data_IF_936640021394
#
_entry.id   IF_936640021394
#
_cell.length_a   1.000
_cell.length_b   1.000
_cell.length_c   1.000
_cell.angle_alpha   90.00
_cell.angle_beta   90.00
_cell.angle_gamma   90.00
#
_symmetry.space_group_name_H-M   'P 1'
#
loop_
_entity.id
_entity.type
_entity.pdbx_description
1 polymer ?
#
# COMPACT_ATOMS: atom_id res chain seq x y z
N UNK A 1 -7.64 -15.57 70.29
CA UNK A 1 -9.02 -15.75 69.70
C UNK A 1 -8.95 -16.66 68.55
N UNK A 2 -9.95 -17.06 68.31
CA UNK A 2 -10.84 -18.62 68.19
C UNK A 2 -9.81 -19.11 66.66
N UNK A 3 -10.24 -20.50 66.92
CA UNK A 3 -9.97 -21.76 65.78
C UNK A 3 -10.75 -21.05 64.81
N UNK A 4 -10.71 -22.33 63.47
CA UNK A 4 -11.41 -23.21 62.68
C UNK A 4 -11.05 -22.38 61.05
N UNK A 5 -10.40 -23.22 60.44
CA UNK A 5 -10.77 -24.47 59.44
C UNK A 5 -11.73 -24.96 59.25
N UNK A 6 -11.98 -25.34 57.89
CA UNK A 6 -13.23 -26.50 56.45
C UNK A 6 -13.41 -24.92 55.77
N UNK A 7 -13.50 -25.23 54.78
CA UNK A 7 -13.96 -26.39 53.63
C UNK A 7 -14.51 -26.50 52.24
N UNK A 8 -14.09 -26.77 51.28
CA UNK A 8 -15.04 -26.91 50.17
C UNK A 8 -14.71 -25.71 49.41
N UNK A 9 -15.22 -25.27 47.83
CA UNK A 9 -16.13 -26.01 47.26
C UNK A 9 -15.70 -26.25 45.76
N UNK A 10 -15.29 -27.56 44.79
CA UNK A 10 -15.21 -26.82 43.41
C UNK A 10 -16.42 -27.24 43.07
N UNK A 11 -17.11 -26.06 42.51
CA UNK A 11 -18.25 -26.32 41.44
C UNK A 11 -17.99 -26.04 39.95
N UNK A 12 -17.80 -27.05 39.23
CA UNK A 12 -17.83 -27.37 37.81
C UNK A 12 -18.82 -27.62 37.04
N UNK A 13 -19.24 -25.67 36.77
CA UNK A 13 -20.55 -25.52 35.94
C UNK A 13 -20.19 -25.91 34.11
N UNK A 14 -20.77 -27.11 34.18
CA UNK A 14 -21.04 -27.36 32.78
C UNK A 14 -21.92 -26.33 32.84
N UNK A 15 -21.70 -25.59 31.46
CA UNK A 15 -22.43 -24.83 30.42
C UNK A 15 -22.89 -25.38 29.24
N UNK A 16 -24.40 -26.49 29.46
CA UNK A 16 -25.04 -27.12 28.49
C UNK A 16 -25.10 -26.09 27.02
N UNK A 17 -25.13 -26.34 25.62
CA UNK A 17 -25.38 -26.09 24.37
C UNK A 17 -26.98 -25.90 24.50
N UNK A 18 -27.31 -24.85 24.61
CA UNK A 18 -28.65 -24.23 24.10
C UNK A 18 -28.52 -23.91 22.68
N UNK A 19 -29.21 -24.36 21.64
CA UNK A 19 -29.14 -24.53 20.22
C UNK A 19 -30.31 -23.57 20.12
N UNK A 20 -29.97 -21.78 20.18
CA UNK A 20 -31.42 -21.41 20.26
C UNK A 20 -31.75 -20.97 18.33
N UNK A 21 -32.79 -21.37 17.88
CA UNK A 21 -33.17 -21.03 16.61
C UNK A 21 -32.52 -19.82 16.54
N UNK A 22 -31.99 -19.26 15.15
CA UNK A 22 -31.00 -18.21 14.37
C UNK A 22 -33.34 -17.31 14.20
N UNK A 23 -32.73 -15.70 14.57
CA UNK A 23 -34.04 -14.95 14.60
C UNK A 23 -34.55 -14.97 12.89
N UNK A 24 -35.47 -14.42 12.43
CA UNK A 24 -35.47 -13.98 11.01
C UNK A 24 -34.82 -12.90 10.70
N UNK A 25 -33.40 -12.94 9.94
CA UNK A 25 -32.87 -12.17 9.00
C UNK A 25 -33.63 -11.27 8.11
N UNK A 26 -34.34 -9.77 8.87
CA UNK A 26 -34.44 -8.69 8.28
C UNK A 26 -33.56 -8.43 7.52
N UNK A 27 -34.06 -7.96 5.68
CA UNK A 27 -32.73 -7.90 5.15
C UNK A 27 -31.53 -6.49 5.45
N UNK A 28 -30.25 -6.61 6.10
CA UNK A 28 -29.86 -5.10 5.77
C UNK A 28 -29.79 -4.62 4.98
N UNK A 29 -30.13 -3.53 4.78
CA UNK A 29 -30.00 -2.47 3.73
C UNK A 29 -28.74 -2.36 3.02
N UNK A 30 -28.82 -3.13 1.96
CA UNK A 30 -27.73 -3.30 0.71
C UNK A 30 -26.57 -1.69 1.19
N UNK A 31 -25.89 -1.97 1.32
CA UNK A 31 -24.56 -1.44 1.43
C UNK A 31 -24.04 -1.42 0.12
N UNK A 32 -24.35 -0.68 -0.74
CA UNK A 32 -24.38 -0.06 -2.25
C UNK A 32 -24.52 0.93 -1.81
N UNK A 33 -23.47 2.04 -2.31
CA UNK A 33 -23.46 3.46 -2.65
C UNK A 33 -22.76 4.22 -1.19
N UNK A 34 -21.76 3.59 -0.87
CA UNK A 34 -20.13 4.98 -0.38
C UNK A 34 -19.26 4.62 -1.56
N UNK A 35 -19.07 5.71 -2.24
CA UNK A 35 -18.14 5.18 -3.97
C UNK A 35 -16.74 5.21 -3.60
N UNK A 36 -16.82 4.38 -3.47
CA UNK A 36 -15.08 3.93 -3.72
C UNK A 36 -14.64 4.03 -4.93
N UNK A 37 -13.78 4.60 -5.33
CA UNK A 37 -13.22 4.74 -6.60
C UNK A 37 -12.28 3.19 -6.65
N UNK A 38 -12.31 2.35 -7.36
CA UNK A 38 -11.86 0.79 -7.49
C UNK A 38 -10.38 1.38 -7.77
N UNK A 39 -9.25 0.67 -7.12
CA UNK A 39 -7.61 0.86 -7.39
C UNK A 39 -7.44 1.53 -8.87
N UNK A 40 -8.13 0.44 -9.68
CA UNK A 40 -8.20 0.08 -11.08
C UNK A 40 -8.23 1.90 -11.93
N UNK A 41 -9.59 2.29 -11.25
CA UNK A 41 -10.44 3.61 -11.88
C UNK A 41 -9.69 4.59 -11.30
N UNK A 42 -8.92 4.57 -10.11
CA UNK A 42 -7.89 5.73 -9.35
C UNK A 42 -6.32 5.57 -10.46
N UNK A 43 -6.13 4.27 -10.87
CA UNK A 43 -4.65 4.17 -11.27
C UNK A 43 -4.83 4.91 -13.17
N UNK A 44 -6.09 4.73 -13.22
CA UNK A 44 -6.45 5.29 -14.82
C UNK A 44 -6.87 7.09 -14.47
N UNK A 45 -7.02 7.16 -13.53
CA UNK A 45 -7.27 9.22 -13.66
C UNK A 45 -5.91 9.45 -13.29
N UNK A 46 -4.62 8.74 -12.28
CA UNK A 46 -3.77 9.13 -12.56
C UNK A 46 -2.61 9.39 -13.88
N UNK A 47 -2.24 8.27 -14.64
CA UNK A 47 -2.01 7.76 -15.62
C UNK A 47 -2.59 9.06 -16.69
N UNK A 48 -4.25 9.43 -16.50
CA UNK A 48 -4.19 10.49 -17.61
C UNK A 48 -3.63 11.82 -17.26
N UNK A 49 -3.43 11.73 -15.88
CA UNK A 49 -3.35 13.22 -15.54
C UNK A 49 -2.15 13.77 -15.96
N UNK A 50 -0.84 12.43 -15.83
CA UNK A 50 0.39 13.13 -15.85
C UNK A 50 1.02 13.87 -17.08
N UNK A 51 1.97 14.60 -17.37
CA UNK A 51 2.50 15.19 -18.45
C UNK A 51 2.78 14.65 -19.37
N UNK A 52 2.71 15.20 -20.74
CA UNK A 52 3.00 14.18 -21.93
C UNK A 52 4.52 14.09 -22.17
N UNK A 53 5.39 14.48 -21.45
CA UNK A 53 6.92 13.98 -21.23
C UNK A 53 6.87 12.83 -20.24
N UNK A 54 6.11 12.06 -19.75
CA UNK A 54 5.76 11.15 -19.06
C UNK A 54 5.40 10.15 -19.43
N UNK A 55 3.98 10.51 -20.32
CA UNK A 55 3.02 10.01 -21.38
C UNK A 55 3.88 9.16 -22.63
N UNK A 56 5.02 9.90 -23.01
CA UNK A 56 5.92 9.51 -24.25
C UNK A 56 6.60 8.64 -24.03
N UNK A 57 6.78 7.89 -23.20
CA UNK A 57 7.40 6.57 -22.22
C UNK A 57 6.42 4.98 -22.56
N UNK A 58 4.61 5.84 -22.03
CA UNK A 58 3.88 4.58 -22.11
C UNK A 58 3.62 3.54 -22.93
N UNK A 59 4.22 3.67 -24.03
CA UNK A 59 4.33 2.62 -25.22
C UNK A 59 5.37 1.68 -25.24
N UNK A 60 6.66 2.12 -24.73
CA UNK A 60 7.67 1.42 -24.37
C UNK A 60 7.83 0.81 -22.86
N UNK A 61 6.77 0.79 -22.15
CA UNK A 61 6.87 0.47 -20.72
C UNK A 61 5.46 0.29 -20.01
N UNK A 62 4.28 0.34 -20.79
CA UNK A 62 3.47 -0.57 -19.97
C UNK A 62 2.62 -0.04 -18.50
N UNK A 63 2.74 1.02 -18.00
CA UNK A 63 2.65 1.63 -16.52
C UNK A 63 1.45 0.90 -16.08
N UNK A 64 -0.20 0.67 -16.70
CA UNK A 64 -0.73 0.65 -16.20
C UNK A 64 -0.60 -1.25 -15.89
N UNK A 65 -0.59 -1.87 -17.23
CA UNK A 65 -0.07 -3.17 -16.98
C UNK A 65 0.74 -3.50 -15.90
N UNK A 66 1.47 -3.15 -15.79
CA UNK A 66 2.86 -3.44 -14.76
C UNK A 66 2.66 -2.90 -13.73
N UNK A 67 2.02 -2.00 -13.07
CA UNK A 67 1.75 -1.64 -11.81
C UNK A 67 0.76 -2.42 -11.45
N UNK A 68 -0.40 -2.95 -12.49
CA UNK A 68 -1.60 -3.92 -12.30
C UNK A 68 -0.84 -5.12 -12.20
N UNK A 69 0.05 -5.65 -12.58
CA UNK A 69 0.58 -7.18 -12.58
C UNK A 69 1.29 -7.01 -11.28
N UNK A 70 1.99 -6.34 -10.76
CA UNK A 70 2.49 -6.10 -9.25
C UNK A 70 1.42 -6.10 -7.92
N UNK A 71 0.45 -5.98 -8.35
CA UNK A 71 -0.93 -5.88 -7.80
C UNK A 71 -0.73 -4.83 -6.88
N UNK A 72 0.09 -3.56 -7.25
CA UNK A 72 0.30 -2.28 -6.43
C UNK A 72 -1.31 -1.72 -5.92
N UNK A 73 -1.41 -1.81 -4.97
CA UNK A 73 -2.52 -0.74 -4.58
C UNK A 73 -2.54 0.40 -3.70
N UNK A 74 -3.52 1.55 -3.56
CA UNK A 74 -3.50 2.62 -2.91
C UNK A 74 -3.08 2.65 -1.36
N UNK A 75 -2.56 3.58 -0.53
CA UNK A 75 -1.89 2.64 0.55
C UNK A 75 -0.72 1.90 0.36
N UNK A 76 0.04 0.97 0.35
CA UNK A 76 0.78 0.50 0.08
C UNK A 76 2.13 1.18 0.37
N UNK A 77 3.54 0.88 0.76
CA UNK A 77 4.86 1.34 0.85
C UNK A 77 5.38 0.50 0.09
N UNK A 78 5.93 0.99 -1.15
CA UNK A 78 6.48 0.69 -2.52
C UNK A 78 7.95 1.21 -2.41
N UNK A 79 9.10 0.02 -2.70
CA UNK A 79 10.47 0.60 -3.00
C UNK A 79 10.46 0.24 -4.36
N UNK A 80 10.76 1.57 -5.13
CA UNK A 80 11.47 1.61 -6.49
C UNK A 80 12.79 1.64 -6.72
N UNK A 81 13.55 0.85 -6.95
CA UNK A 81 15.02 0.21 -7.17
C UNK A 81 15.61 0.55 -8.13
N UNK A 82 16.21 1.87 -7.80
CA UNK A 82 17.23 2.57 -9.20
C UNK A 82 15.94 3.39 -9.76
N UNK A 83 15.76 3.99 -8.95
CA UNK A 83 14.79 4.85 -9.77
C UNK A 83 14.88 5.99 -10.61
N UNK A 84 16.61 5.84 -11.31
CA UNK A 84 17.01 6.97 -12.29
C UNK A 84 16.07 8.62 -11.99
N UNK A 85 15.55 8.85 -13.27
CA UNK A 85 15.04 10.17 -12.91
C UNK A 85 13.49 10.14 -12.17
N UNK A 86 13.28 9.15 -11.48
CA UNK A 86 11.73 9.09 -10.39
C UNK A 86 10.59 8.44 -11.73
N UNK A 87 10.75 7.46 -12.66
CA UNK A 87 9.70 7.88 -13.52
C UNK A 87 8.99 7.23 -13.05
N UNK A 88 8.62 6.12 -12.23
CA UNK A 88 7.93 5.03 -11.44
C UNK A 88 7.36 5.81 -10.88
N UNK A 89 8.30 6.33 -9.59
CA UNK A 89 8.11 6.88 -8.41
C UNK A 89 7.52 7.76 -8.40
N UNK A 90 7.63 8.96 -9.52
CA UNK A 90 6.64 10.27 -9.82
C UNK A 90 5.03 9.28 -10.01
N UNK A 91 4.81 8.73 -10.97
CA UNK A 91 3.42 7.78 -10.78
C UNK A 91 2.64 7.68 -9.48
N UNK A 92 3.93 6.28 -8.87
CA UNK A 92 3.46 6.08 -7.60
C UNK A 92 2.54 7.18 -6.55
N UNK A 93 3.46 8.11 -6.36
CA UNK A 93 3.67 9.44 -5.23
C UNK A 93 2.18 9.78 -5.73
N UNK A 94 1.38 10.14 -6.67
CA UNK A 94 0.02 9.95 -7.04
C UNK A 94 -0.69 8.70 -6.31
N UNK A 95 -0.75 8.41 -7.50
CA UNK A 95 -1.31 7.00 -7.17
C UNK A 95 -1.45 6.31 -5.74
N UNK A 96 -0.70 6.19 -5.00
CA UNK A 96 -0.52 5.56 -3.28
C UNK A 96 -1.12 6.56 -2.49
N UNK A 97 -1.69 7.70 -3.19
CA UNK A 97 -2.21 8.19 -1.87
C UNK A 97 -1.67 8.84 -0.23
N UNK A 98 -2.31 9.18 0.36
CA UNK A 98 -1.97 9.84 1.64
C UNK A 98 -1.27 9.35 2.88
N UNK A 99 -1.87 7.87 2.44
CA UNK A 99 -1.34 6.79 3.28
C UNK A 99 -0.17 5.85 2.85
N UNK A 100 -0.14 6.07 1.71
CA UNK A 100 1.43 5.10 0.88
C UNK A 100 1.80 5.98 0.74
N UNK A 101 3.26 5.46 0.29
CA UNK A 101 4.74 5.71 0.35
C UNK A 101 5.28 5.06 -0.61
N UNK A 102 6.23 5.81 -1.20
CA UNK A 102 7.31 5.21 -2.05
C UNK A 102 8.37 5.67 -1.87
N UNK A 103 9.38 4.55 -2.07
CA UNK A 103 11.20 4.59 -1.38
C UNK A 103 12.09 4.54 -2.45
N UNK A 104 12.67 5.42 -2.44
CA UNK A 104 13.61 5.57 -3.90
C UNK A 104 14.88 5.23 -2.98
N UNK A 105 14.60 3.56 -3.89
CA UNK A 105 16.14 3.34 -3.24
C UNK A 105 17.59 2.79 -4.65
N UNK A 106 18.58 3.37 -4.35
CA UNK A 106 19.15 3.89 -5.09
C UNK A 106 21.01 3.24 -4.62
N UNK A 107 22.19 3.45 -5.67
CA UNK A 107 23.18 3.46 -5.23
C UNK A 107 23.75 4.03 -4.29
N UNK A 108 24.57 3.61 -3.15
CA UNK A 108 25.17 4.92 -2.50
C UNK A 108 25.84 5.90 -3.29
N UNK A 109 26.55 7.49 -3.13
CA UNK A 109 26.95 8.45 -3.27
C UNK A 109 28.64 8.01 -4.02
N UNK A 110 28.75 6.90 -2.95
CA UNK A 110 30.55 6.23 -3.10
C UNK A 110 30.32 5.77 -3.80
N UNK A 111 29.50 4.58 -4.73
CA UNK A 111 29.19 3.69 -5.70
C UNK A 111 28.84 4.48 -7.38
N UNK A 112 28.01 5.07 -7.17
CA UNK A 112 27.91 6.41 -7.88
C UNK A 112 28.87 6.53 -8.72
N UNK A 113 30.41 6.95 -7.69
CA UNK A 113 31.23 7.69 -8.65
C UNK A 113 32.43 6.09 -9.29
N UNK A 114 32.23 5.30 -9.01
CA UNK A 114 32.70 3.90 -9.96
C UNK A 114 32.29 3.73 -11.34
N UNK A 115 31.25 4.45 -11.53
CA UNK A 115 30.34 4.19 -12.73
C UNK A 115 30.96 5.23 -14.00
N UNK A 116 32.16 6.09 -13.64
CA UNK A 116 32.68 6.49 -14.58
C UNK A 116 31.70 7.99 -15.10
N UNK A 117 32.28 7.50 -16.36
CA UNK A 117 30.95 8.52 -17.47
C UNK A 117 29.84 8.54 -17.20
N UNK A 118 29.15 7.35 -16.24
CA UNK A 118 27.91 7.17 -16.72
C UNK A 118 26.89 7.44 -15.36
N UNK A 119 27.82 7.73 -13.89
CA UNK A 119 27.42 8.11 -12.96
C UNK A 119 26.64 9.79 -13.54
N UNK A 120 25.69 10.23 -12.80
CA UNK A 120 24.62 11.48 -12.78
C UNK A 120 25.78 12.09 -12.32
N UNK A 121 25.41 13.44 -12.73
CA UNK A 121 26.24 14.54 -12.27
C UNK A 121 25.82 14.93 -10.57
N UNK A 122 26.37 15.57 -9.81
CA UNK A 122 25.53 15.44 -8.28
C UNK A 122 24.39 16.44 -7.95
N UNK A 123 24.22 17.30 -9.84
CA UNK A 123 23.23 18.62 -8.95
C UNK A 123 22.11 17.78 -10.16
N UNK A 124 22.54 16.89 -11.07
CA UNK A 124 21.65 16.31 -11.26
C UNK A 124 20.70 15.41 -10.52
N UNK A 125 21.18 14.69 -9.98
CA UNK A 125 20.84 13.66 -8.62
C UNK A 125 20.43 13.85 -7.76
N UNK A 126 20.67 15.24 -7.54
CA UNK A 126 19.93 16.34 -5.58
C UNK A 126 18.81 16.62 -6.63
N UNK A 127 18.07 16.42 -7.87
CA UNK A 127 16.89 16.91 -8.35
C UNK A 127 15.94 15.48 -8.34
N UNK A 128 16.49 14.49 -8.30
CA UNK A 128 15.88 13.29 -8.09
C UNK A 128 15.21 13.05 -7.08
N UNK A 129 16.01 13.09 -5.51
CA UNK A 129 15.28 13.20 -4.33
C UNK A 129 14.64 14.14 -3.83
N UNK A 130 13.44 14.10 -5.12
CA UNK A 130 12.30 14.85 -4.78
C UNK A 130 11.86 15.39 -3.62
N UNK A 131 11.63 16.43 -3.14
CA UNK A 131 10.55 16.75 -1.91
C UNK A 131 8.99 15.89 -2.09
#
# INVERSE_FOLDING_TARGET
MRRHLLLGTVALALFGCSKEPPAPVSPEPSAEQAAAVSPTSQLDLVLAEQPEEIKSRYEARHPKETLEFFGIEPGMTVVDTIPGEVWYAGILMDYLGPNGKVIAADYSQEMWQLFGNYAPKPEVKAKWAAE
#
